data_IF_417229666668
#
_entry.id   IF_417229666668
#
_cell.length_a   1.000
_cell.length_b   1.000
_cell.length_c   1.000
_cell.angle_alpha   90.00
_cell.angle_beta   90.00
_cell.angle_gamma   90.00
#
_symmetry.space_group_name_H-M   'P 1'
#
loop_
_entity.id
_entity.type
_entity.pdbx_description
1 polymer ?
#
# COMPACT_ATOMS: atom_id res chain seq x y z
N UNK A 1 29.06 -9.82 8.82
CA UNK A 1 29.83 -8.51 9.60
C UNK A 1 30.74 -8.22 8.71
N UNK A 2 31.53 -8.54 7.98
CA UNK A 2 32.77 -7.94 7.05
C UNK A 2 32.30 -6.98 6.17
N UNK A 3 30.86 -7.26 5.50
CA UNK A 3 30.22 -6.04 4.64
C UNK A 3 29.48 -4.78 5.35
N UNK A 4 29.62 -5.07 6.63
CA UNK A 4 28.75 -4.11 7.00
C UNK A 4 29.60 -2.34 7.00
N UNK A 5 30.52 -2.44 7.09
CA UNK A 5 31.30 -1.07 6.88
C UNK A 5 32.26 -0.72 6.27
N UNK A 6 32.53 -2.00 5.12
CA UNK A 6 33.68 -1.64 4.21
C UNK A 6 33.32 -1.24 3.19
N UNK A 7 31.85 -0.64 2.33
CA UNK A 7 31.65 -0.44 0.98
C UNK A 7 31.25 1.01 0.95
N UNK A 8 30.89 1.64 1.90
CA UNK A 8 30.55 3.12 1.68
C UNK A 8 31.52 4.16 2.69
N UNK A 9 32.08 3.28 3.67
CA UNK A 9 33.11 3.97 4.75
C UNK A 9 34.57 4.39 3.80
N UNK A 10 34.92 3.08 3.16
CA UNK A 10 35.92 3.05 2.03
C UNK A 10 35.94 3.62 0.24
N UNK A 11 34.34 3.77 0.09
CA UNK A 11 34.47 4.45 -0.87
C UNK A 11 34.31 5.96 -0.70
N UNK A 12 33.65 6.60 0.80
CA UNK A 12 33.96 7.48 1.12
C UNK A 12 35.07 8.05 1.25
N UNK A 13 36.20 7.34 2.17
CA UNK A 13 37.75 7.69 2.45
C UNK A 13 38.12 8.20 0.88
N UNK A 14 37.75 6.62 0.08
CA UNK A 14 38.43 7.12 -1.46
C UNK A 14 37.77 8.42 -1.95
N UNK A 15 36.79 8.87 -2.13
CA UNK A 15 36.47 10.07 -2.46
C UNK A 15 36.80 11.11 -2.03
N UNK A 16 36.99 11.21 -0.65
CA UNK A 16 37.71 12.20 0.02
C UNK A 16 39.32 12.45 -0.10
N UNK A 17 39.74 11.22 -0.22
CA UNK A 17 41.48 11.16 -0.69
C UNK A 17 41.29 11.99 -2.23
N UNK A 18 41.07 11.34 -2.91
CA UNK A 18 40.87 11.93 -4.33
C UNK A 18 40.42 13.16 -4.55
N UNK A 19 39.57 13.98 -3.74
CA UNK A 19 38.81 15.77 -3.57
C UNK A 19 40.54 16.28 -2.61
N UNK A 20 41.10 15.56 -1.56
CA UNK A 20 42.42 16.12 -1.13
C UNK A 20 43.46 16.27 -2.18
N UNK A 21 43.52 15.59 -2.39
CA UNK A 21 44.75 15.36 -3.88
C UNK A 21 44.04 16.39 -5.06
N UNK A 22 43.48 16.81 -5.40
CA UNK A 22 43.15 17.77 -6.24
C UNK A 22 42.54 16.83 -7.60
N UNK A 23 42.31 15.45 -7.46
CA UNK A 23 41.09 14.85 -8.33
C UNK A 23 40.35 15.65 -8.84
N UNK A 24 39.32 15.28 -10.43
CA UNK A 24 38.50 16.20 -10.70
C UNK A 24 37.10 15.20 -10.33
N UNK A 25 35.98 15.99 -10.64
CA UNK A 25 34.80 15.35 -10.09
C UNK A 25 34.43 14.12 -11.00
N UNK A 26 35.25 14.43 -12.40
CA UNK A 26 34.73 13.20 -13.37
C UNK A 26 35.63 11.69 -12.25
N UNK A 27 37.21 11.83 -11.96
CA UNK A 27 37.91 10.84 -11.18
C UNK A 27 37.05 10.84 -10.44
N UNK A 28 35.99 10.72 -9.65
CA UNK A 28 35.37 10.62 -7.87
C UNK A 28 34.33 10.09 -8.73
N UNK A 29 33.83 9.94 -9.56
CA UNK A 29 32.44 9.67 -10.57
C UNK A 29 32.55 8.55 -11.27
N UNK A 30 33.81 8.24 -11.90
CA UNK A 30 34.44 7.12 -12.27
C UNK A 30 35.04 5.43 -10.34
N UNK A 31 35.29 6.19 -9.48
CA UNK A 31 35.72 5.79 -9.31
C UNK A 31 34.17 5.22 -8.31
N UNK A 32 33.42 5.65 -7.88
CA UNK A 32 32.15 5.33 -7.55
C UNK A 32 31.38 4.38 -8.64
N UNK A 33 31.93 4.66 -10.10
CA UNK A 33 31.15 3.51 -10.41
C UNK A 33 31.61 2.39 -10.98
N UNK A 34 33.03 2.11 -10.67
CA UNK A 34 33.92 0.87 -10.40
C UNK A 34 33.10 0.08 -9.79
N UNK A 35 33.48 0.73 -8.07
CA UNK A 35 33.45 -0.01 -7.26
C UNK A 35 31.71 -0.52 -7.35
N UNK A 36 31.10 0.59 -7.32
CA UNK A 36 29.23 -0.14 -7.57
C UNK A 36 29.21 -0.92 -8.61
N UNK A 37 29.89 -0.83 -9.92
CA UNK A 37 29.57 -2.20 -10.84
C UNK A 37 30.14 -3.41 -10.41
N UNK A 38 31.17 -3.57 -9.62
CA UNK A 38 32.10 -4.56 -8.64
C UNK A 38 30.80 -5.62 -7.92
N UNK A 39 30.15 -4.59 -7.10
CA UNK A 39 29.04 -5.20 -6.52
C UNK A 39 27.90 -5.59 -6.98
N UNK A 40 27.25 -4.73 -7.72
CA UNK A 40 26.20 -5.23 -8.69
C UNK A 40 26.68 -6.96 -9.07
N UNK A 41 27.88 -7.33 -9.91
CA UNK A 41 28.51 -8.36 -10.77
C UNK A 41 28.16 -9.23 -9.06
N UNK A 42 28.60 -8.92 -7.49
CA UNK A 42 28.15 -9.78 -6.66
C UNK A 42 27.22 -10.08 -6.19
N UNK A 43 26.15 -8.76 -6.31
CA UNK A 43 24.73 -9.43 -6.30
C UNK A 43 24.22 -9.96 -7.34
N UNK A 44 24.30 -9.68 -8.13
CA UNK A 44 23.95 -10.75 -9.80
C UNK A 44 24.34 -11.94 -9.51
N UNK A 45 25.18 -12.66 -9.20
CA UNK A 45 26.06 -13.56 -8.88
C UNK A 45 24.94 -14.31 -7.39
N UNK A 46 24.94 -13.84 -6.73
CA UNK A 46 24.19 -14.63 -5.67
C UNK A 46 22.67 -14.27 -5.53
N UNK A 47 21.70 -13.27 -7.01
CA UNK A 47 20.51 -13.84 -6.86
C UNK A 47 20.04 -14.87 -8.35
N UNK A 48 21.50 -15.34 -8.76
CA UNK A 48 21.19 -16.45 -9.74
C UNK A 48 20.74 -17.69 -8.89
N UNK A 49 19.45 -17.83 -10.19
CA UNK A 49 19.05 -19.28 -9.47
C UNK A 49 18.08 -19.43 -7.85
N UNK A 50 17.27 -17.88 -7.85
CA UNK A 50 16.78 -18.20 -6.72
C UNK A 50 15.21 -18.60 -6.93
N UNK A 51 14.91 -18.87 -5.79
CA UNK A 51 13.33 -19.27 -5.85
C UNK A 51 12.27 -18.50 -5.85
N UNK A 52 11.04 -18.94 -6.65
CA UNK A 52 9.52 -18.06 -5.98
C UNK A 52 9.72 -17.37 -4.93
N UNK A 53 10.52 -18.13 -4.14
CA UNK A 53 9.81 -17.48 -2.58
C UNK A 53 10.83 -16.43 -1.87
N UNK A 54 11.81 -16.48 -2.81
CA UNK A 54 12.70 -15.58 -2.76
C UNK A 54 12.94 -14.41 -3.32
N UNK A 55 12.11 -13.84 -4.34
CA UNK A 55 11.16 -13.10 -4.89
C UNK A 55 10.21 -12.49 -3.91
N UNK A 56 9.37 -13.55 -3.82
CA UNK A 56 8.70 -12.77 -2.69
C UNK A 56 9.04 -12.04 -1.19
N UNK A 57 9.96 -12.70 -0.64
CA UNK A 57 11.00 -12.11 0.34
C UNK A 57 11.69 -10.86 -0.44
N UNK A 58 12.03 -10.77 -1.11
CA UNK A 58 13.17 -9.84 -1.63
C UNK A 58 11.64 -8.16 -2.00
N UNK A 59 10.57 -8.97 -2.47
CA UNK A 59 9.43 -7.70 -2.60
C UNK A 59 9.05 -7.08 -1.32
N UNK A 60 8.72 -7.86 -0.21
CA UNK A 60 8.46 -7.36 1.32
C UNK A 60 9.40 -6.50 1.84
N UNK A 61 10.63 -7.19 1.49
CA UNK A 61 12.11 -6.28 2.17
C UNK A 61 11.86 -5.43 1.56
N UNK A 62 12.17 -4.97 0.08
CA UNK A 62 12.26 -3.64 -0.83
C UNK A 62 10.81 -2.86 -0.79
N UNK A 63 9.51 -3.08 -0.72
CA UNK A 63 8.35 -2.51 -0.94
C UNK A 63 7.57 -2.36 0.51
N UNK A 64 8.04 -3.11 1.17
CA UNK A 64 6.74 -2.58 2.42
C UNK A 64 7.15 -1.02 2.74
N UNK A 65 6.18 -0.88 3.28
CA UNK A 65 5.72 0.54 3.62
C UNK A 65 6.53 1.12 5.12
N UNK A 66 6.65 -0.08 5.61
CA UNK A 66 7.43 0.10 6.82
C UNK A 66 8.12 -1.46 7.00
N UNK A 67 9.28 -1.73 7.36
CA UNK A 67 10.26 -2.97 7.92
C UNK A 67 8.65 -3.78 8.55
N UNK A 68 9.30 -5.00 7.98
CA UNK A 68 7.61 -6.03 8.80
C UNK A 68 8.74 -6.91 9.80
N UNK A 69 7.63 -6.70 10.82
CA UNK A 69 7.88 -7.98 12.11
C UNK A 69 8.41 -9.31 11.45
N UNK A 70 9.24 -10.37 12.12
CA UNK A 70 9.16 -11.44 11.54
C UNK A 70 7.78 -12.18 11.85
N UNK A 71 6.98 -11.98 12.78
CA UNK A 71 5.46 -12.58 13.16
C UNK A 71 4.85 -11.90 11.87
N UNK A 72 4.49 -10.54 11.43
CA UNK A 72 4.14 -10.20 10.26
C UNK A 72 4.58 -10.81 8.59
N UNK A 73 5.98 -11.10 8.85
CA UNK A 73 6.37 -11.19 7.78
C UNK A 73 6.25 -12.96 7.72
N UNK A 74 5.90 -13.57 8.44
CA UNK A 74 5.38 -15.18 8.25
C UNK A 74 3.94 -15.06 7.62
N UNK A 75 3.00 -14.14 7.75
CA UNK A 75 1.79 -14.35 6.70
C UNK A 75 2.10 -13.69 5.91
N UNK A 76 2.70 -13.16 5.86
CA UNK A 76 2.58 -12.16 3.93
C UNK A 76 3.88 -13.24 3.13
N UNK A 77 4.42 -14.37 3.81
CA UNK A 77 4.71 -15.14 3.30
C UNK A 77 4.07 -16.34 2.72
N UNK A 78 3.11 -16.99 3.32
CA UNK A 78 2.35 -18.01 3.60
C UNK A 78 1.07 -17.64 2.53
N UNK A 79 0.83 -16.46 2.73
CA UNK A 79 -0.78 -16.13 1.77
C UNK A 79 -0.78 -15.95 0.40
N UNK A 80 -1.03 -16.59 -0.29
CA UNK A 80 -1.01 -15.92 -1.59
C UNK A 80 -2.71 -15.45 -2.14
N UNK A 81 -2.66 -14.87 -3.30
CA UNK A 81 -3.48 -13.67 -3.14
C UNK A 81 -5.11 -14.87 -3.86
N UNK A 82 -4.57 -15.63 -4.44
CA UNK A 82 -5.67 -17.24 -5.01
C UNK A 82 -5.69 -18.05 -4.05
N UNK A 83 -5.56 -17.94 -2.90
CA UNK A 83 -5.35 -19.27 -1.75
C UNK A 83 -7.23 -19.76 -1.71
N UNK A 84 -7.43 -21.10 -1.42
CA UNK A 84 -8.06 -21.68 -1.65
C UNK A 84 -9.18 -21.42 0.07
N UNK A 85 -7.96 -21.08 0.97
CA UNK A 85 -9.18 -21.08 2.17
C UNK A 85 -9.55 -19.54 2.52
N UNK A 86 -10.86 -19.54 3.15
CA UNK A 86 -11.48 -18.68 3.58
C UNK A 86 -11.51 -17.77 4.56
N UNK A 87 -10.55 -18.92 5.75
CA UNK A 87 -10.59 -18.83 6.89
C UNK A 87 -8.80 -18.75 7.42
N UNK A 88 -8.37 -18.11 8.11
CA UNK A 88 -7.41 -18.45 8.71
C UNK A 88 -7.15 -19.56 10.09
N UNK A 89 -8.46 -20.09 10.65
CA UNK A 89 -7.70 -21.30 11.09
C UNK A 89 -7.86 -22.92 10.34
N UNK A 90 -8.62 -22.29 9.10
CA UNK A 90 -8.53 -23.54 8.37
C UNK A 90 -7.03 -23.44 7.59
N UNK A 91 -6.47 -22.31 7.40
CA UNK A 91 -5.04 -22.58 6.71
C UNK A 91 -3.84 -22.49 7.45
N UNK A 92 -4.01 -22.27 9.29
CA UNK A 92 -3.27 -22.91 9.88
C UNK A 92 -3.11 -24.38 10.24
N UNK A 93 -4.47 -24.58 9.31
CA UNK A 93 -4.72 -26.74 9.73
C UNK A 93 -4.41 -27.09 8.83
N UNK A 94 -4.49 -26.64 7.55
CA UNK A 94 -3.59 -27.15 5.93
C UNK A 94 -2.21 -26.69 5.83
N UNK A 95 -1.81 -25.52 6.08
CA UNK A 95 -0.01 -25.12 5.68
C UNK A 95 0.55 -25.20 7.18
N UNK A 96 1.77 -26.04 6.31
CA UNK A 96 2.84 -26.01 7.25
C UNK A 96 3.28 -24.37 7.68
N UNK A 97 2.75 -23.46 8.81
CA UNK A 97 3.04 -22.07 8.60
C UNK A 97 4.43 -22.30 9.67
N UNK A 98 5.69 -21.58 9.11
CA UNK A 98 6.63 -21.52 10.19
C UNK A 98 6.39 -20.78 10.81
N UNK A 99 7.34 -20.90 12.18
CA UNK A 99 7.80 -20.44 13.50
C UNK A 99 8.09 -19.29 13.25
N UNK A 100 8.61 -18.32 14.57
CA UNK A 100 9.02 -17.52 14.61
C UNK A 100 10.96 -17.97 14.04
N UNK A 101 11.39 -18.59 14.53
CA UNK A 101 12.79 -19.24 14.43
C UNK A 101 13.27 -20.05 13.44
N UNK A 102 11.87 -20.61 12.50
CA UNK A 102 12.12 -20.95 11.22
C UNK A 102 12.00 -19.76 10.20
N UNK A 103 11.51 -18.72 10.41
CA UNK A 103 11.10 -17.99 9.77
C UNK A 103 12.24 -17.41 9.53
N UNK A 104 13.14 -17.01 10.56
CA UNK A 104 14.05 -16.12 11.02
C UNK A 104 15.45 -16.91 9.63
N UNK A 105 15.50 -17.80 9.81
CA UNK A 105 16.44 -18.65 8.95
C UNK A 105 16.31 -18.89 7.63
N UNK A 106 14.72 -18.98 7.03
CA UNK A 106 13.88 -18.80 5.98
C UNK A 106 14.54 -17.20 5.26
N UNK A 107 14.35 -16.50 6.10
CA UNK A 107 14.94 -15.28 5.64
C UNK A 107 16.78 -15.02 5.16
N UNK A 108 17.47 -15.80 6.06
CA UNK A 108 18.60 -15.94 5.68
C UNK A 108 19.05 -17.04 4.72
N UNK A 109 18.46 -17.92 4.37
CA UNK A 109 18.13 -19.02 3.23
C UNK A 109 18.15 -18.00 1.87
N UNK A 110 16.42 -17.57 1.83
CA UNK A 110 15.96 -17.39 0.95
C UNK A 110 16.59 -16.03 0.66
N UNK A 111 16.82 -15.11 0.90
CA UNK A 111 17.84 -13.87 0.89
C UNK A 111 19.62 -14.30 0.48
N UNK A 112 19.96 -15.70 0.91
CA UNK A 112 21.44 -15.89 0.72
C UNK A 112 22.25 -15.05 1.28
N UNK A 113 21.91 -14.90 2.15
CA UNK A 113 22.48 -14.07 3.93
C UNK A 113 22.28 -12.62 3.75
N UNK A 114 22.08 -11.89 2.60
CA UNK A 114 21.65 -10.47 1.86
C UNK A 114 20.31 -9.88 3.37
N UNK A 115 19.47 -10.46 3.69
CA UNK A 115 18.77 -10.09 4.85
C UNK A 115 19.05 -10.50 6.03
N UNK A 116 18.42 -9.89 7.18
CA UNK A 116 18.67 -10.05 8.62
C UNK A 116 17.56 -9.69 9.16
N UNK A 117 17.11 -10.21 10.53
CA UNK A 117 16.60 -9.70 11.80
C UNK A 117 17.15 -8.96 12.56
N UNK A 118 16.29 -8.37 12.63
CA UNK A 118 17.16 -7.16 14.18
C UNK A 118 17.19 -7.19 15.61
N UNK A 119 17.24 -7.00 16.51
CA UNK A 119 17.39 -7.04 17.53
C UNK A 119 15.73 -6.46 18.08
N UNK A 120 15.41 -5.97 17.09
CA UNK A 120 13.67 -5.13 17.20
C UNK A 120 13.03 -6.14 16.82
N UNK A 121 13.33 -7.61 16.18
CA UNK A 121 12.50 -8.63 15.46
C UNK A 121 12.18 -7.96 13.81
N UNK A 122 12.74 -6.74 13.36
CA UNK A 122 12.15 -6.46 11.89
C UNK A 122 12.48 -7.13 10.89
N UNK A 123 12.13 -7.62 9.65
CA UNK A 123 13.44 -7.77 8.65
C UNK A 123 13.52 -7.04 7.77
N UNK A 124 14.96 -6.89 7.48
CA UNK A 124 15.87 -5.67 6.55
C UNK A 124 16.87 -6.46 5.98
N UNK A 125 17.35 -5.95 4.84
CA UNK A 125 18.58 -5.60 4.37
C UNK A 125 20.00 -5.34 5.21
N UNK A 126 20.97 -6.50 4.82
CA UNK A 126 21.95 -5.89 5.78
C UNK A 126 22.38 -4.38 5.62
N UNK A 127 22.45 -3.67 4.17
CA UNK A 127 22.61 -2.79 3.84
C UNK A 127 22.09 -2.07 2.91
N UNK A 128 22.23 -0.76 2.71
CA UNK A 128 21.19 -0.08 1.58
C UNK A 128 21.51 -0.15 0.29
N UNK A 129 22.62 -0.53 0.32
CA UNK A 129 22.84 -1.53 -1.28
C UNK A 129 22.33 -2.36 -1.75
N UNK A 130 22.11 -2.86 -0.88
CA UNK A 130 21.31 -4.29 -1.91
C UNK A 130 19.66 -3.92 -1.76
N UNK A 131 19.11 -2.94 -1.12
CA UNK A 131 17.92 -2.49 -1.37
C UNK A 131 17.98 -1.68 -2.73
N UNK A 132 18.80 -0.78 -2.80
CA UNK A 132 19.39 -0.02 -4.39
C UNK A 132 19.46 -1.17 -5.43
N UNK A 133 20.43 -2.05 -5.15
CA UNK A 133 20.69 -3.00 -6.32
C UNK A 133 18.81 -3.90 -6.98
N UNK A 134 18.22 -4.14 -5.89
CA UNK A 134 17.18 -4.70 -6.23
C UNK A 134 16.07 -4.06 -6.71
N UNK A 135 15.65 -2.72 -6.23
CA UNK A 135 14.69 -1.82 -6.96
C UNK A 135 15.35 -1.19 -8.38
N UNK A 136 16.18 -0.97 -8.94
CA UNK A 136 17.34 -0.62 -9.89
C UNK A 136 17.03 -1.94 -10.93
N UNK A 137 17.33 -2.91 -10.48
CA UNK A 137 17.97 -3.97 -11.64
C UNK A 137 17.80 -5.73 -10.99
N UNK A 138 17.86 -5.80 -9.88
CA UNK A 138 17.30 -6.82 -9.54
C UNK A 138 16.43 -7.82 -9.03
N UNK A 139 15.07 -7.27 -9.17
CA UNK A 139 13.97 -7.50 -9.25
C UNK A 139 13.82 -8.15 -10.97
N UNK A 140 13.83 -6.98 -11.94
CA UNK A 140 14.30 -7.82 -12.96
C UNK A 140 14.36 -8.57 -13.53
N UNK A 141 15.81 -9.15 -12.88
CA UNK A 141 16.63 -10.19 -13.11
C UNK A 141 15.97 -11.27 -12.18
N UNK A 142 15.55 -11.73 -11.15
CA UNK A 142 14.22 -12.27 -10.43
C UNK A 142 13.02 -12.82 -11.35
N UNK A 143 12.75 -11.84 -12.11
CA UNK A 143 11.17 -11.79 -12.37
C UNK A 143 11.45 -12.00 -14.29
N UNK A 144 11.89 -12.86 -14.36
CA UNK A 144 12.34 -13.56 -16.01
C UNK A 144 12.26 -12.80 -16.85
N UNK A 145 13.07 -11.16 -16.95
CA UNK A 145 13.44 -10.27 -17.94
C UNK A 145 12.47 -9.11 -18.09
N UNK A 146 11.30 -9.32 -17.36
CA UNK A 146 10.34 -7.97 -17.10
C UNK A 146 11.37 -6.55 -16.84
N UNK A 147 10.76 -5.28 -17.16
CA UNK A 147 11.26 -4.47 -17.11
C UNK A 147 11.41 -3.92 -15.28
N UNK A 148 12.11 -3.09 -14.95
CA UNK A 148 12.57 -2.46 -13.49
C UNK A 148 10.96 -2.11 -13.40
N UNK A 149 10.52 -1.20 -13.69
CA UNK A 149 9.27 -0.52 -13.73
C UNK A 149 8.13 -1.45 -13.44
N UNK A 150 7.86 -2.80 -14.23
CA UNK A 150 6.75 -3.87 -14.16
C UNK A 150 7.11 -4.26 -12.94
N UNK A 151 7.96 -5.04 -12.91
CA UNK A 151 8.75 -5.90 -11.72
C UNK A 151 8.21 -4.80 -10.49
N UNK A 152 8.29 -3.45 -10.35
CA UNK A 152 8.14 -3.10 -8.98
C UNK A 152 6.37 -2.98 -8.84
N UNK A 153 5.66 -2.25 -10.22
CA UNK A 153 4.64 -2.51 -10.04
C UNK A 153 3.86 -3.34 -10.00
N UNK A 154 4.27 -4.26 -10.65
CA UNK A 154 3.80 -6.16 -10.16
C UNK A 154 3.93 -6.65 -8.79
N UNK A 155 5.19 -6.03 -8.12
CA UNK A 155 5.18 -6.48 -6.51
C UNK A 155 3.94 -5.62 -5.56
N UNK A 156 4.08 -4.58 -5.66
CA UNK A 156 3.31 -3.69 -5.30
C UNK A 156 1.85 -4.04 -5.28
N UNK A 157 1.04 -4.45 -6.77
CA UNK A 157 -0.25 -5.07 -6.69
C UNK A 157 -0.28 -6.30 -6.03
N UNK A 158 0.75 -7.17 -5.82
CA UNK A 158 0.88 -8.71 -5.51
C UNK A 158 0.77 -8.12 -3.44
N UNK A 159 1.33 -7.05 -3.46
CA UNK A 159 1.67 -7.15 -1.82
C UNK A 159 -0.04 -6.17 -1.26
N UNK A 160 -0.35 -5.61 -2.31
CA UNK A 160 -1.63 -4.88 -2.16
C UNK A 160 -2.71 -6.32 -1.96
N UNK A 161 -2.65 -6.94 -2.74
CA UNK A 161 -3.41 -8.54 -2.61
C UNK A 161 -3.12 -9.31 -1.66
N UNK A 162 -2.10 -9.30 -1.15
CA UNK A 162 -1.89 -10.12 0.40
C UNK A 162 -2.65 -9.45 1.37
N UNK A 163 -2.98 -8.27 1.08
CA UNK A 163 -2.98 -7.47 2.66
C UNK A 163 -4.78 -7.09 2.71
N UNK A 164 -5.43 -7.49 1.41
CA UNK A 164 -7.12 -7.63 1.36
C UNK A 164 -7.44 -8.50 1.48
N UNK A 165 -6.39 -9.76 1.10
CA UNK A 165 -6.60 -11.22 1.14
C UNK A 165 -6.77 -11.78 2.60
N UNK A 166 -5.58 -11.22 3.88
CA UNK A 166 -5.94 -11.14 5.02
C UNK A 166 -7.01 -10.61 5.79
N UNK A 167 -7.16 -9.42 5.45
CA UNK A 167 -8.20 -8.74 5.82
C UNK A 167 -9.91 -9.43 5.34
N UNK A 168 -9.89 -9.79 4.14
CA UNK A 168 -10.83 -11.01 3.47
C UNK A 168 -11.36 -12.22 4.53
N UNK A 169 -10.47 -12.91 5.25
CA UNK A 169 -10.52 -13.82 6.02
C UNK A 169 -11.92 -13.91 7.05
N UNK A 170 -12.45 -14.95 7.10
CA UNK A 170 -13.94 -15.22 8.23
C UNK A 170 -13.72 -14.90 9.09
N UNK A 171 -13.18 -14.85 10.35
CA UNK A 171 -12.63 -14.62 11.42
C UNK A 171 -12.54 -12.45 11.62
N UNK A 172 -11.97 -11.98 10.80
CA UNK A 172 -11.92 -10.77 10.65
C UNK A 172 -13.41 -10.30 10.20
N UNK A 173 -13.78 -10.74 9.40
CA UNK A 173 -15.05 -9.87 8.89
C UNK A 173 -16.30 -10.67 9.61
N UNK A 174 -16.49 -11.88 10.68
CA UNK A 174 -17.89 -12.09 11.59
C UNK A 174 -17.32 -11.58 12.84
N UNK A 175 -16.28 -10.72 13.21
CA UNK A 175 -15.84 -10.35 14.49
C UNK A 175 -16.96 -9.17 14.90
N UNK A 176 -18.32 -9.72 15.63
CA UNK A 176 -19.73 -8.93 15.38
C UNK A 176 -19.16 -7.65 16.29
N UNK A 177 -20.00 -6.73 15.99
CA UNK A 177 -19.71 -5.07 16.15
C UNK A 177 -20.15 -5.22 18.20
N UNK A 178 -18.96 -5.02 18.77
CA UNK A 178 -19.96 -4.66 20.49
C UNK A 178 -20.75 -4.09 20.56
N UNK A 179 -21.87 -4.86 20.81
CA UNK A 179 -23.27 -4.18 21.86
C UNK A 179 -22.67 -2.97 22.54
N UNK A 180 -23.23 -1.25 22.00
CA UNK A 180 -23.20 -0.37 22.81
C UNK A 180 -22.31 -0.36 23.85
N UNK A 181 -21.31 0.66 24.46
CA UNK A 181 -20.77 0.74 25.85
C UNK A 181 -22.07 1.38 26.30
N UNK A 182 -22.16 0.64 27.15
CA UNK A 182 -23.51 1.24 28.55
C UNK A 182 -22.25 1.80 29.00
N UNK A 183 -23.40 3.54 29.57
CA UNK A 183 -22.38 4.12 29.94
C UNK A 183 -21.43 4.09 30.56
N UNK A 184 -20.36 4.78 30.87
CA UNK A 184 -18.98 4.77 32.01
C UNK A 184 -19.70 4.85 32.92
N UNK A 185 -19.75 4.18 34.15
CA UNK A 185 -20.06 4.65 35.29
C UNK A 185 -18.84 4.73 35.83
N UNK A 186 -18.97 6.00 36.49
CA UNK A 186 -17.87 7.10 37.07
C UNK A 186 -16.77 6.14 38.00
N UNK A 187 -16.16 5.88 37.87
CA UNK A 187 -14.58 5.63 38.67
C UNK A 187 -13.13 5.48 38.02
N UNK A 188 -12.99 7.33 37.33
CA UNK A 188 -11.74 6.50 36.77
C UNK A 188 -10.49 6.72 38.01
N UNK A 189 -9.91 5.35 37.79
CA UNK A 189 -8.11 5.32 38.22
C UNK A 189 -7.24 5.17 37.34
N UNK A 190 -6.68 6.38 37.38
CA UNK A 190 -5.67 6.70 36.16
C UNK A 190 -4.52 6.10 36.34
N UNK A 191 -4.24 5.02 35.61
CA UNK A 191 -2.92 4.58 34.92
C UNK A 191 -3.09 3.24 33.89
N UNK A 192 -2.96 3.21 32.60
CA UNK A 192 -3.04 2.26 31.88
C UNK A 192 -4.14 2.12 30.89
N UNK A 193 -4.60 3.15 30.13
CA UNK A 193 -5.41 3.01 28.90
C UNK A 193 -5.04 2.17 27.68
N UNK A 194 -5.20 0.51 28.14
CA UNK A 194 -4.78 -0.59 27.27
C UNK A 194 -6.00 -0.15 26.31
N UNK A 195 -5.63 0.41 25.37
CA UNK A 195 -6.76 0.37 24.10
C UNK A 195 -7.16 -1.34 24.15
N UNK A 196 -8.47 -1.86 24.20
CA UNK A 196 -8.87 -2.90 24.16
C UNK A 196 -9.42 -3.27 22.65
N UNK A 197 -8.70 -3.40 21.70
CA UNK A 197 -8.93 -3.68 20.23
C UNK A 197 -9.33 -5.02 20.69
N UNK A 198 -10.20 -5.49 19.69
CA UNK A 198 -11.51 -6.63 19.43
C UNK A 198 -10.74 -7.95 18.70
N UNK A 199 -8.93 -7.17 17.61
CA UNK A 199 -7.83 -7.99 17.22
C UNK A 199 -6.76 -7.81 18.71
N UNK A 200 -6.39 -8.63 18.91
CA UNK A 200 -5.27 -9.28 19.75
C UNK A 200 -4.14 -8.79 18.58
N UNK A 201 -2.90 -8.37 18.73
CA UNK A 201 -1.83 -8.48 17.93
C UNK A 201 -0.92 -9.93 18.09
N UNK A 202 -1.21 -11.13 18.98
CA UNK A 202 -0.86 -12.42 18.83
C UNK A 202 -1.57 -13.23 17.83
N UNK A 203 -2.58 -12.51 17.86
CA UNK A 203 -4.07 -13.55 16.71
C UNK A 203 -3.76 -13.37 15.37
N UNK A 204 -3.49 -11.76 15.31
CA UNK A 204 -3.63 -11.68 13.97
C UNK A 204 -2.81 -10.59 13.87
N UNK A 205 -1.50 -10.83 14.08
CA UNK A 205 0.18 -9.96 13.30
C UNK A 205 0.07 -9.46 12.46
N UNK A 206 -0.33 -9.70 11.50
CA UNK A 206 -0.59 -9.17 9.98
C UNK A 206 -1.92 -7.96 9.78
N UNK A 207 -2.77 -7.93 10.33
CA UNK A 207 -3.95 -7.24 10.57
C UNK A 207 -3.94 -5.42 10.50
N UNK A 208 -2.57 -4.88 11.04
CA UNK A 208 -2.47 -3.40 11.19
C UNK A 208 -1.38 -3.14 10.08
N UNK A 209 -0.61 -4.08 9.95
CA UNK A 209 0.12 -3.69 8.67
C UNK A 209 -0.99 -3.60 7.22
N UNK A 210 -1.79 -4.55 6.72
CA UNK A 210 -2.53 -4.78 6.11
C UNK A 210 -3.70 -3.79 5.91
N UNK A 211 -4.02 -3.29 7.20
CA UNK A 211 -5.46 -2.73 7.33
C UNK A 211 -4.60 -0.84 6.58
N UNK A 212 -3.42 -0.81 7.28
CA UNK A 212 -3.05 0.74 7.12
C UNK A 212 -2.25 0.79 5.92
N UNK A 213 -1.87 -0.82 4.86
CA UNK A 213 -0.66 -0.61 3.86
C UNK A 213 -0.98 -0.89 2.63
N UNK A 214 -2.34 -1.31 2.61
CA UNK A 214 -2.88 -2.09 1.28
C UNK A 214 -3.14 -0.87 -0.15
N UNK A 215 -4.10 0.13 0.64
CA UNK A 215 -3.86 1.49 -0.40
C UNK A 215 -3.17 2.05 -0.91
N UNK A 216 -1.36 2.24 0.35
CA UNK A 216 -0.44 2.91 -0.34
C UNK A 216 0.15 1.39 -1.66
N UNK A 217 0.07 0.30 -1.25
CA UNK A 217 0.57 -0.48 -2.55
C UNK A 217 -0.47 -0.56 -3.33
N UNK A 218 -1.47 -0.87 -3.04
CA UNK A 218 -2.35 -0.29 -4.41
C UNK A 218 -1.91 1.14 -6.10
N UNK A 219 -2.06 1.79 -4.55
CA UNK A 219 -1.38 3.65 -5.25
C UNK A 219 -0.31 3.18 -6.00
N UNK A 220 0.92 3.25 -5.53
CA UNK A 220 2.54 2.35 -6.04
C UNK A 220 2.13 1.38 -7.41
N UNK A 221 1.20 0.66 -7.41
CA UNK A 221 1.12 -0.51 -8.40
C UNK A 221 -0.10 0.09 -9.84
N UNK A 222 -0.20 1.18 -9.56
CA UNK A 222 -1.25 2.14 -10.01
C UNK A 222 -1.04 2.50 -11.67
N UNK A 223 -0.48 1.56 -12.36
CA UNK A 223 -0.09 1.81 -13.71
C UNK A 223 -1.07 1.37 -14.65
N UNK A 224 -1.61 2.63 -15.92
CA UNK A 224 -2.29 1.58 -16.88
C UNK A 224 -2.05 0.46 -17.30
N UNK A 225 -0.72 0.19 -17.45
CA UNK A 225 0.01 -0.72 -18.52
C UNK A 225 0.35 -2.44 -17.71
N UNK A 226 0.22 -2.51 -16.66
CA UNK A 226 -0.43 -3.72 -16.19
C UNK A 226 -1.61 -4.36 -15.84
N UNK A 227 -1.68 -5.77 -16.05
CA UNK A 227 -3.07 -6.35 -16.13
C UNK A 227 -3.51 -6.35 -14.48
N UNK A 228 -4.23 -5.85 -13.94
CA UNK A 228 -4.55 -5.85 -12.78
C UNK A 228 -5.87 -6.90 -11.89
N UNK A 229 -6.03 -8.07 -12.42
CA UNK A 229 -6.43 -9.32 -12.94
C UNK A 229 -6.62 -9.40 -11.62
N UNK A 230 -5.62 -10.01 -10.30
CA UNK A 230 -5.66 -10.33 -9.04
C UNK A 230 -6.32 -9.93 -8.15
N UNK A 231 -6.50 -8.24 -8.05
CA UNK A 231 -7.03 -7.20 -7.65
C UNK A 231 -8.60 -7.16 -8.08
N UNK A 232 -8.81 -7.57 -9.02
CA UNK A 232 -10.39 -7.29 -9.22
C UNK A 232 -10.93 -8.29 -9.07
N UNK A 233 -10.46 -9.26 -9.00
CA UNK A 233 -10.95 -10.44 -8.52
C UNK A 233 -11.42 -10.64 -6.81
N UNK A 234 -10.57 -9.78 -5.90
CA UNK A 234 -11.12 -9.59 -4.68
C UNK A 234 -12.24 -8.63 -4.48
N UNK A 235 -12.47 -7.39 -5.66
CA UNK A 235 -13.86 -6.64 -5.33
C UNK A 235 -14.39 -6.82 -6.20
N UNK A 236 -14.52 -7.83 -7.24
CA UNK A 236 -15.48 -8.33 -7.84
C UNK A 236 -16.50 -9.12 -7.36
N UNK A 237 -16.43 -9.61 -5.77
CA UNK A 237 -17.15 -10.13 -4.85
C UNK A 237 -18.60 -8.99 -4.64
N UNK A 238 -19.84 -9.62 -5.43
CA UNK A 238 -21.07 -8.93 -5.14
C UNK A 238 -21.20 -8.35 -4.28
N UNK A 239 -20.44 -8.18 -3.17
CA UNK A 239 -20.60 -8.21 -1.32
C UNK A 239 -19.81 -6.57 -1.27
N UNK A 240 -19.58 -5.74 -0.72
CA UNK A 240 -18.78 -4.73 -0.89
C UNK A 240 -18.22 -5.11 0.30
N UNK A 241 -18.48 -6.28 1.08
CA UNK A 241 -17.95 -6.82 2.30
C UNK A 241 -16.62 -6.07 2.93
N UNK A 242 -15.37 -6.49 2.08
CA UNK A 242 -14.29 -6.54 1.86
C UNK A 242 -13.85 -5.04 2.47
N UNK A 243 -14.78 -4.18 1.85
CA UNK A 243 -14.83 -2.43 2.25
C UNK A 243 -15.25 -2.11 3.61
N UNK A 244 -16.40 -3.19 3.86
CA UNK A 244 -16.70 -2.99 5.06
C UNK A 244 -16.33 -3.48 6.28
N UNK A 245 -15.84 -4.48 5.83
CA UNK A 245 -14.57 -5.32 6.94
C UNK A 245 -13.12 -4.03 6.61
N UNK A 246 -12.97 -3.96 5.67
CA UNK A 246 -11.72 -3.33 6.43
C UNK A 246 -12.13 -1.90 7.22
N UNK A 247 -13.18 -0.81 6.88
CA UNK A 247 -13.53 -0.04 7.54
C UNK A 247 -13.54 -0.66 9.20
N UNK A 248 -14.54 -1.57 9.24
CA UNK A 248 -14.48 -1.68 10.73
C UNK A 248 -13.26 -2.17 11.47
N UNK A 249 -12.48 -2.52 10.68
CA UNK A 249 -10.71 -2.95 11.12
C UNK A 249 -10.09 -1.51 11.82
N UNK A 250 -10.52 -0.80 10.79
CA UNK A 250 -9.53 0.24 10.74
C UNK A 250 -10.55 1.15 11.62
N UNK A 251 -11.32 1.16 11.95
CA UNK A 251 -12.43 1.83 13.23
C UNK A 251 -11.66 1.16 14.56
N UNK A 252 -11.59 0.00 14.56
CA UNK A 252 -11.04 -0.63 15.95
C UNK A 252 -9.97 -0.23 16.15
N UNK A 253 -8.95 -0.68 15.15
CA UNK A 253 -7.69 -0.11 15.00
C UNK A 253 -6.81 1.54 15.44
N UNK A 254 -7.78 2.46 14.89
CA UNK A 254 -7.44 3.66 14.80
C UNK A 254 -8.77 4.74 14.47
N UNK A 255 -9.92 4.40 15.04
CA UNK A 255 -10.52 5.50 14.83
C UNK A 255 -10.37 7.32 15.08
N UNK A 256 -9.36 7.75 15.52
CA UNK A 256 -9.23 9.37 15.62
C UNK A 256 -8.16 9.87 14.66
N UNK A 257 -7.84 8.48 13.66
CA UNK A 257 -7.12 9.25 12.09
C UNK A 257 -7.86 9.62 11.33
N UNK A 258 -7.23 10.91 11.18
CA UNK A 258 -7.93 11.32 9.90
C UNK A 258 -7.79 10.71 8.25
N UNK A 259 -7.71 9.73 8.49
CA UNK A 259 -7.23 9.06 7.48
C UNK A 259 -8.28 7.58 7.33
N UNK A 260 -8.80 7.49 8.92
CA UNK A 260 -9.68 6.70 9.25
C UNK A 260 -11.36 6.67 8.16
N UNK A 261 -11.67 5.70 7.17
CA UNK A 261 -12.88 5.83 6.29
C UNK A 261 -13.79 5.97 7.15
N UNK A 262 -14.94 6.73 6.47
CA UNK A 262 -16.39 6.52 7.19
C UNK A 262 -16.85 5.42 6.89
N UNK A 263 -18.63 5.08 7.68
CA UNK A 263 -18.88 3.70 7.45
C UNK A 263 -19.77 4.46 5.74
N UNK A 264 -20.21 3.12 5.14
CA UNK A 264 -20.41 3.07 3.72
C UNK A 264 -19.38 3.41 2.58
N UNK A 265 -17.61 3.55 3.06
CA UNK A 265 -16.68 3.86 2.16
C UNK A 265 -17.00 2.27 1.41
N UNK A 266 -16.96 2.34 0.21
CA UNK A 266 -16.68 1.32 -0.75
C UNK A 266 -15.67 1.64 -1.44
N UNK A 267 -15.23 0.84 -2.84
CA UNK A 267 -14.15 0.65 -3.53
C UNK A 267 -14.05 1.61 -4.27
N UNK A 268 -15.38 2.29 -5.26
CA UNK A 268 -15.15 3.23 -5.67
C UNK A 268 -14.35 4.39 -4.85
N UNK A 269 -15.13 4.63 -3.48
CA UNK A 269 -14.32 6.12 -2.52
C UNK A 269 -13.27 5.67 -1.97
N UNK A 270 -12.92 4.51 -1.94
CA UNK A 270 -11.38 4.74 -2.09
C UNK A 270 -10.68 5.41 -3.05
N UNK A 271 -10.51 4.64 -4.12
CA UNK A 271 -10.09 4.60 -5.40
C UNK A 271 -10.13 6.52 -5.95
N UNK A 272 -11.04 7.17 -5.59
CA UNK A 272 -11.51 8.22 -5.69
C UNK A 272 -10.71 9.01 -5.24
N UNK A 273 -10.40 8.92 -3.26
CA UNK A 273 -9.87 9.33 -2.26
C UNK A 273 -8.50 9.50 -2.74
N UNK A 274 -7.87 8.34 -3.09
CA UNK A 274 -6.64 8.15 -3.17
C UNK A 274 -5.60 8.15 -4.62
N UNK A 275 -6.49 8.54 -5.68
CA UNK A 275 -6.09 9.15 -7.19
C UNK A 275 -5.72 7.30 -7.70
N UNK A 276 -6.34 6.51 -7.20
CA UNK A 276 -5.81 5.36 -8.24
C UNK A 276 -7.17 4.70 -9.18
N UNK A 277 -6.28 5.70 -10.31
CA UNK A 277 -7.04 5.74 -11.71
C UNK A 277 -7.13 4.82 -12.59
N UNK A 278 -6.10 3.80 -12.55
CA UNK A 278 -5.95 2.51 -13.56
C UNK A 278 -6.89 2.00 -12.87
N UNK A 279 -6.64 0.85 -11.41
CA UNK A 279 -7.85 0.23 -10.49
C UNK A 279 -9.36 0.91 -11.35
N UNK A 280 -8.97 2.11 -10.69
CA UNK A 280 -11.01 2.67 -11.40
C UNK A 280 -11.59 2.39 -12.74
N UNK A 281 -10.47 2.24 -13.65
CA UNK A 281 -10.51 2.05 -14.62
C UNK A 281 -11.18 0.56 -15.39
N UNK A 282 -10.13 0.05 -14.59
CA UNK A 282 -10.67 -1.79 -15.05
C UNK A 282 -11.91 -1.76 -14.30
N UNK A 283 -11.94 -1.64 -12.88
CA UNK A 283 -13.33 -1.72 -12.44
C UNK A 283 -15.04 -1.22 -12.92
N UNK A 284 -14.45 0.21 -13.19
CA UNK A 284 -15.66 0.79 -14.35
C UNK A 284 -15.97 -0.09 -15.48
N UNK A 285 -14.98 -0.69 -16.44
CA UNK A 285 -15.33 -1.65 -17.35
C UNK A 285 -15.98 -2.70 -17.07
N UNK A 286 -15.21 -3.35 -16.27
CA UNK A 286 -15.93 -4.80 -15.51
C UNK A 286 -17.46 -4.60 -14.77
N UNK A 287 -17.98 -3.67 -14.58
CA UNK A 287 -18.62 -3.01 -13.68
C UNK A 287 -19.94 -3.40 -14.26
N UNK A 288 -20.44 -3.46 -15.82
CA UNK A 288 -21.31 -4.39 -16.42
C UNK A 288 -21.56 -5.86 -15.98
N UNK A 289 -20.51 -6.29 -14.99
CA UNK A 289 -20.53 -7.81 -14.71
C UNK A 289 -21.25 -7.59 -13.07
N UNK A 290 -21.11 -6.33 -12.83
CA UNK A 290 -21.15 -6.39 -10.80
C UNK A 290 -22.22 -5.21 -10.90
N UNK A 291 -22.75 -5.14 -9.33
CA UNK A 291 -23.92 -4.18 -9.11
C UNK A 291 -23.64 -3.25 -8.37
N UNK A 292 -22.44 -2.47 -9.36
CA UNK A 292 -21.54 -2.14 -8.19
C UNK A 292 -22.37 -0.69 -8.34
N UNK A 293 -22.69 0.39 -7.50
CA UNK A 293 -23.18 1.31 -7.74
C UNK A 293 -22.11 2.71 -7.46
N UNK A 294 -21.36 3.59 -8.25
CA UNK A 294 -20.76 4.33 -8.74
C UNK A 294 -21.28 5.66 -8.14
N UNK A 295 -22.31 5.98 -7.56
CA UNK A 295 -22.94 7.34 -6.91
C UNK A 295 -23.05 7.13 -5.54
N UNK A 296 -22.89 5.98 -5.09
CA UNK A 296 -23.30 5.90 -3.63
C UNK A 296 -22.47 6.71 -2.66
N UNK A 297 -23.42 6.83 -1.75
CA UNK A 297 -22.69 8.14 -0.73
C UNK A 297 -21.91 7.18 0.84
N UNK A 298 -20.76 7.86 1.16
CA UNK A 298 -20.99 7.33 2.31
C UNK A 298 -21.58 7.84 3.57
N UNK A 299 -21.79 6.85 5.04
CA UNK A 299 -22.18 7.68 5.75
C UNK A 299 -22.59 9.28 6.13
N UNK A 300 -21.13 10.14 5.30
CA UNK A 300 -21.04 11.59 5.76
C UNK A 300 -21.91 12.01 4.10
N UNK A 301 -23.18 10.91 3.61
CA UNK A 301 -23.03 11.78 2.20
C UNK A 301 -22.21 11.84 0.83
N UNK A 302 -21.17 11.67 1.08
CA UNK A 302 -20.02 11.97 0.28
C UNK A 302 -20.21 11.15 -0.89
N UNK A 303 -20.04 11.38 -1.92
CA UNK A 303 -20.15 10.56 -3.37
C UNK A 303 -18.65 10.29 -3.59
N UNK A 304 -17.97 9.16 -4.41
CA UNK A 304 -16.79 9.27 -5.05
C UNK A 304 -16.23 10.63 -5.73
N UNK A 305 -17.48 11.35 -6.54
CA UNK A 305 -16.98 12.51 -6.77
C UNK A 305 -16.72 13.52 -5.68
N UNK A 306 -17.30 13.37 -4.90
CA UNK A 306 -16.95 14.52 -3.83
C UNK A 306 -15.58 14.46 -3.05
N UNK A 307 -14.85 13.15 -3.18
CA UNK A 307 -13.59 12.77 -2.45
C UNK A 307 -12.57 12.81 -3.48
N UNK A 308 -13.03 12.80 -4.63
CA UNK A 308 -11.72 12.72 -5.71
C UNK A 308 -11.48 14.42 -5.94
N UNK A 309 -12.82 15.02 -5.92
CA UNK A 309 -12.65 16.64 -5.98
C UNK A 309 -12.29 17.06 -4.74
N UNK A 310 -12.24 17.09 -3.50
CA UNK A 310 -12.02 17.22 -2.58
C UNK A 310 -10.28 17.13 -2.69
N UNK A 311 -9.47 16.24 -2.88
CA UNK A 311 -8.28 15.51 -3.22
C UNK A 311 -8.05 15.89 -4.29
N UNK A 312 -8.68 16.71 -5.31
CA UNK A 312 -7.79 17.19 -6.70
C UNK A 312 -7.18 15.86 -7.33
N UNK A 313 -7.83 14.74 -7.30
CA UNK A 313 -8.15 13.97 -8.44
C UNK A 313 -8.40 14.18 -9.76
N UNK A 314 -8.10 15.17 -10.14
CA UNK A 314 -8.61 15.62 -11.80
C UNK A 314 -9.04 14.32 -12.73
N UNK A 315 -7.63 13.49 -13.16
CA UNK A 315 -7.72 12.10 -13.83
C UNK A 315 -9.16 11.10 -13.28
N UNK A 316 -9.23 11.01 -12.13
CA UNK A 316 -10.49 10.15 -11.66
C UNK A 316 -11.61 11.12 -11.37
N UNK A 317 -12.10 12.73 -11.16
CA UNK A 317 -12.92 13.13 -11.79
C UNK A 317 -13.38 13.05 -13.55
N UNK A 318 -12.71 12.91 -13.93
CA UNK A 318 -12.65 13.04 -15.54
C UNK A 318 -13.60 11.26 -15.43
N UNK A 319 -12.72 10.58 -15.16
CA UNK A 319 -13.16 9.50 -15.68
C UNK A 319 -14.42 9.10 -15.23
N UNK A 320 -14.83 9.15 -13.98
CA UNK A 320 -16.46 9.51 -12.72
C UNK A 320 -17.82 10.08 -13.84
N UNK A 321 -16.85 11.50 -14.05
CA UNK A 321 -18.41 12.50 -14.90
C UNK A 321 -18.30 11.59 -16.25
N UNK A 322 -17.57 11.26 -17.23
CA UNK A 322 -17.63 10.58 -18.28
C UNK A 322 -17.99 8.96 -18.38
N UNK A 323 -18.58 8.47 -17.13
CA UNK A 323 -19.13 7.09 -17.42
C UNK A 323 -20.61 8.13 -17.28
N UNK A 324 -21.54 9.35 -16.88
CA UNK A 324 -22.45 9.81 -17.28
C UNK A 324 -24.06 9.33 -16.38
N UNK A 325 -23.33 8.56 -15.35
CA UNK A 325 -24.17 8.14 -14.44
C UNK A 325 -23.88 8.53 -12.71
N UNK A 326 -23.06 10.03 -12.41
CA UNK A 326 -23.14 10.45 -11.26
C UNK A 326 -23.53 12.02 -11.57
N UNK A 327 -23.93 12.05 -9.98
CA UNK A 327 -24.97 13.34 -9.65
C UNK A 327 -23.90 14.12 -9.17
N UNK A 328 -23.61 15.08 -10.08
CA UNK A 328 -23.07 16.10 -9.67
C UNK A 328 -22.86 16.94 -8.49
N UNK A 329 -24.15 17.32 -8.62
CA UNK A 329 -24.71 18.22 -7.68
C UNK A 329 -25.49 17.87 -6.45
N UNK A 330 -24.63 16.58 -6.12
CA UNK A 330 -25.03 16.06 -4.92
C UNK A 330 -24.35 16.84 -3.22
N UNK A 331 -24.70 16.84 -2.34
CA UNK A 331 -24.18 17.40 -1.30
C UNK A 331 -23.81 16.78 -0.28
N UNK A 332 -22.50 16.94 0.22
CA UNK A 332 -22.40 16.13 1.76
C UNK A 332 -23.24 16.50 3.10
N UNK A 333 -23.63 15.78 3.87
CA UNK A 333 -24.56 16.10 4.87
C UNK A 333 -24.08 16.75 6.05
N UNK A 334 -22.72 17.00 6.12
CA UNK A 334 -21.97 17.41 7.34
C UNK A 334 -22.02 19.11 6.62
N UNK A 335 -21.69 19.73 5.81
CA UNK A 335 -20.98 20.88 5.08
C UNK A 335 -22.29 21.52 4.24
N UNK A 336 -22.87 20.44 3.64
CA UNK A 336 -24.20 20.92 2.25
C UNK A 336 -23.23 21.06 1.30
N UNK A 337 -21.76 20.69 0.84
CA UNK A 337 -21.01 21.14 -0.06
C UNK A 337 -21.02 20.16 -0.90
N UNK A 338 -20.86 20.82 -2.23
CA UNK A 338 -20.95 19.90 -3.94
C UNK A 338 -19.41 19.87 -3.64
N UNK A 339 -19.12 18.60 -4.54
CA UNK A 339 -17.61 18.20 -5.41
C UNK A 339 -17.09 19.61 -5.67
N UNK A 340 -17.97 20.96 -6.52
CA UNK A 340 -17.09 21.72 -7.11
C UNK A 340 -16.47 22.37 -5.76
N UNK A 341 -17.57 22.58 -4.82
CA UNK A 341 -17.60 23.79 -3.65
C UNK A 341 -16.06 23.07 -2.92
N UNK A 342 -15.82 21.86 -2.70
CA UNK A 342 -14.63 21.10 -2.11
C UNK A 342 -13.44 21.03 -2.95
N UNK A 343 -13.72 21.34 -4.05
CA UNK A 343 -12.13 21.52 -4.99
C UNK A 343 -11.99 22.94 -4.91
N UNK A 344 -12.72 24.13 -4.88
CA UNK A 344 -12.80 25.53 -4.98
C UNK A 344 -11.98 25.89 -3.59
N UNK A 345 -12.65 25.42 -2.60
CA UNK A 345 -12.22 25.28 -0.67
C UNK A 345 -10.50 24.99 -0.55
N UNK A 346 -10.07 23.88 -1.39
CA UNK A 346 -9.04 23.05 -1.24
C UNK A 346 -8.07 23.87 -2.78
N UNK A 347 -8.61 24.61 -3.65
CA UNK A 347 -7.41 25.21 -4.48
C UNK A 347 -7.02 24.46 -5.25
N UNK A 348 -7.95 23.11 -5.82
CA UNK A 348 -7.91 22.46 -7.01
C UNK A 348 -8.26 22.81 -8.22
N UNK A 349 -7.47 23.54 -8.56
CA UNK A 349 -8.04 24.89 -10.20
C UNK A 349 -8.55 24.01 -11.18
N UNK A 350 -7.28 23.13 -11.38
CA UNK A 350 -7.82 22.12 -12.64
C UNK A 350 -9.37 21.09 -12.17
N UNK A 351 -9.76 20.80 -11.38
CA UNK A 351 -10.73 20.02 -11.11
C UNK A 351 -11.93 21.14 -11.17
N UNK A 352 -11.81 22.55 -10.62
CA UNK A 352 -13.04 23.74 -10.66
C UNK A 352 -12.81 24.10 -12.67
N UNK A 353 -11.50 24.36 -12.88
CA UNK A 353 -11.72 25.15 -14.82
C UNK A 353 -12.44 23.84 -15.70
N UNK A 354 -12.21 22.48 -15.03
CA UNK A 354 -12.80 21.54 -15.99
C UNK A 354 -14.22 21.89 -16.94
N UNK A 355 -15.18 22.71 -15.76
CA UNK A 355 -16.57 22.96 -16.08
C UNK A 355 -16.28 23.86 -16.80
N UNK A 356 -15.13 24.64 -17.01
CA UNK A 356 -15.01 26.07 -18.18
C UNK A 356 -14.26 25.49 -19.38
N UNK A 357 -14.42 24.69 -19.98
CA UNK A 357 -13.45 24.54 -20.84
C UNK A 357 -13.63 25.57 -21.85
N UNK A 358 -13.21 26.52 -21.59
CA UNK A 358 -12.75 28.31 -22.00
C UNK A 358 -12.81 29.05 -21.37
N UNK A 359 -12.36 29.71 -20.32
CA UNK A 359 -12.48 31.29 -20.71
C UNK A 359 -11.86 31.43 -19.36
N UNK A 360 -10.54 32.39 -18.77
CA UNK A 360 -9.69 32.73 -18.14
C UNK A 360 -10.45 33.41 -16.83
N UNK A 361 -12.00 34.07 -16.91
CA UNK A 361 -12.38 34.68 -15.79
C UNK A 361 -13.51 34.45 -14.67
N UNK A 362 -13.55 32.62 -14.88
CA UNK A 362 -14.52 32.45 -13.93
C UNK A 362 -13.76 33.01 -12.25
N UNK A 363 -13.16 32.56 -12.09
CA UNK A 363 -12.20 32.56 -10.18
C UNK A 363 -12.02 33.50 -9.63
N UNK A 364 -12.50 34.65 -10.21
CA UNK A 364 -13.33 36.04 -9.91
C UNK A 364 -14.57 35.95 -9.54
N UNK A 365 -15.50 35.19 -9.93
CA UNK A 365 -16.99 35.27 -9.34
C UNK A 365 -17.38 34.34 -8.43
N UNK A 366 -16.11 33.15 -8.28
CA UNK A 366 -16.73 32.65 -7.02
C UNK A 366 -16.05 33.14 -5.34
N UNK A 367 -15.07 34.48 -5.90
CA UNK A 367 -14.13 35.04 -4.64
C UNK A 367 -15.23 36.27 -4.35
N UNK A 368 -16.40 36.54 -5.42
CA UNK A 368 -17.37 37.85 -4.92
C UNK A 368 -18.81 37.74 -4.66
N UNK A 369 -19.13 36.87 -3.49
CA UNK A 369 -20.27 36.25 -2.96
C UNK A 369 -20.10 35.63 -1.89
#
# INVERSE_FOLDING_TARGET
>A
MCLRRFSVGALVTQVLELERDGGGIKQMEETVRSKSSGLDILYRRLIRNMEPASLKLTQWICFATRPLSIEELRWAMVLEVDCSHRSLEAFQSAEDIPNNDRMKRQVQTLSRGLAEVTGTQDVQFIHQSVKDFFVEKGLSALSGGMTSTKATIEAHLRLSGICLRYLSMQEIGSASSPSSPSSPSSSFSSSSCRSFTRYSHTDYPFLRYATFSWVAHAKQGDATSVPQGDLLMLFASPTNSIMESWVRVYEDLDHWSADCPPKGTGVVHVMSRYGIFGLLTVILQTAHQTTLDIDASDDFGRTPLLWAAEKGHEAVVKLLLDTGKVEINSKDSRYGRTSLSWAAEKGHEAVVNRRYGGLPQAVTWLLSK
#
